data_IF_030265611898
#
_entry.id   IF_030265611898
#
_cell.length_a   1.000
_cell.length_b   1.000
_cell.length_c   1.000
_cell.angle_alpha   90.00
_cell.angle_beta   90.00
_cell.angle_gamma   90.00
#
_symmetry.space_group_name_H-M   'P 1'
#
loop_
_entity.id
_entity.type
_entity.pdbx_description
1 polymer ?
#
# COMPACT_ATOMS: atom_id res chain seq x y z
N UNK A 1 -8.04 -2.78 43.99
CA UNK A 1 -9.36 -3.35 43.13
C UNK A 1 -8.47 -4.15 42.11
N UNK A 2 -9.15 -4.63 41.30
CA UNK A 2 -9.14 -5.29 39.94
C UNK A 2 -9.30 -4.61 39.22
N UNK A 3 -8.89 -4.24 37.99
CA UNK A 3 -8.94 -3.76 36.75
C UNK A 3 -10.14 -4.29 35.88
N UNK A 4 -11.19 -3.01 36.13
CA UNK A 4 -12.28 -3.65 35.45
C UNK A 4 -12.42 -3.65 34.17
N UNK A 5 -13.45 -4.97 34.26
CA UNK A 5 -13.95 -5.71 32.37
C UNK A 5 -13.93 -4.85 31.12
N UNK A 6 -14.33 -3.70 31.92
CA UNK A 6 -14.19 -2.74 30.55
C UNK A 6 -12.71 -2.09 29.94
N UNK A 7 -12.25 -1.49 31.12
CA UNK A 7 -11.04 -1.26 30.81
C UNK A 7 -9.91 -2.31 30.66
N UNK A 8 -10.02 -3.46 30.96
CA UNK A 8 -9.10 -4.60 30.05
C UNK A 8 -9.88 -4.48 28.47
N UNK A 9 -10.79 -5.01 28.57
CA UNK A 9 -11.30 -4.88 26.78
C UNK A 9 -10.93 -3.55 25.98
N UNK A 10 -10.63 -2.59 27.10
CA UNK A 10 -10.48 -1.30 25.89
C UNK A 10 -8.64 -1.81 25.68
N UNK A 11 -8.02 -1.55 26.78
CA UNK A 11 -6.57 -2.32 26.78
C UNK A 11 -5.92 -3.11 25.92
N UNK A 12 -6.52 -4.23 25.79
CA UNK A 12 -6.06 -5.65 24.94
C UNK A 12 -6.33 -5.16 23.48
N UNK A 13 -8.33 -4.40 23.27
CA UNK A 13 -8.61 -4.39 21.80
C UNK A 13 -7.70 -3.00 21.23
N UNK A 14 -6.87 -2.32 22.10
CA UNK A 14 -6.19 -0.62 21.38
C UNK A 14 -4.89 -1.63 21.05
N UNK A 15 -4.27 -2.53 22.03
CA UNK A 15 -3.09 -2.94 21.59
C UNK A 15 -2.77 -4.32 20.87
N UNK A 16 -4.33 -4.51 20.03
CA UNK A 16 -3.94 -5.56 19.21
C UNK A 16 -3.19 -6.79 19.18
N UNK A 17 -3.37 -7.41 20.65
CA UNK A 17 -3.01 -8.59 20.87
C UNK A 17 -1.49 -8.52 20.68
N UNK A 18 -0.56 -7.27 20.90
CA UNK A 18 0.72 -6.91 20.74
C UNK A 18 1.45 -6.22 21.69
N UNK A 19 2.68 -6.69 22.17
CA UNK A 19 3.32 -6.16 23.17
C UNK A 19 3.76 -4.67 22.77
N UNK A 20 3.56 -3.77 23.28
CA UNK A 20 3.65 -2.37 23.32
C UNK A 20 4.73 -1.80 22.91
N UNK A 21 6.15 -3.05 23.61
CA UNK A 21 7.80 -2.07 23.10
C UNK A 21 7.49 -3.54 21.79
N UNK A 22 7.88 -4.43 22.67
CA UNK A 22 8.51 -5.69 21.36
C UNK A 22 7.87 -6.05 19.83
N UNK A 23 6.41 -5.51 19.87
CA UNK A 23 5.58 -5.76 18.55
C UNK A 23 5.22 -7.86 18.82
N UNK A 24 5.71 -8.49 19.99
CA UNK A 24 5.18 -9.51 20.04
C UNK A 24 4.05 -10.05 19.96
N UNK A 25 3.62 -11.18 19.29
CA UNK A 25 2.20 -11.65 19.73
C UNK A 25 1.76 -12.03 21.22
N UNK A 26 1.10 -11.43 21.77
CA UNK A 26 0.71 -11.97 23.75
C UNK A 26 -0.25 -12.74 23.77
N UNK A 27 -0.96 -13.51 22.70
CA UNK A 27 -2.00 -14.62 22.35
C UNK A 27 -1.79 -15.27 20.95
N UNK A 28 -0.96 -16.36 21.38
CA UNK A 28 -0.79 -16.78 20.01
C UNK A 28 -1.96 -18.21 20.08
N UNK A 29 -2.19 -18.04 18.33
CA UNK A 29 -2.78 -20.05 17.97
C UNK A 29 -1.75 -20.85 18.07
N UNK A 30 -2.58 -22.21 17.85
CA UNK A 30 -1.38 -23.58 18.66
C UNK A 30 -1.25 -23.70 17.41
N UNK A 31 0.58 -24.52 18.37
CA UNK A 31 0.77 -26.03 17.69
C UNK A 31 0.14 -26.92 18.47
N UNK A 32 -0.75 -27.81 17.63
CA UNK A 32 -1.00 -29.28 18.34
C UNK A 32 -1.42 -29.67 19.38
N UNK A 33 -1.50 -29.28 20.93
CA UNK A 33 -1.85 -29.40 21.86
C UNK A 33 -3.11 -28.73 23.00
N UNK A 34 -3.93 -27.89 22.59
CA UNK A 34 -4.68 -27.23 22.89
C UNK A 34 -4.72 -26.92 24.13
N UNK A 35 -4.32 -25.18 24.49
CA UNK A 35 -3.63 -24.17 25.44
C UNK A 35 -3.44 -22.92 24.80
N UNK A 36 -4.39 -21.88 24.88
CA UNK A 36 -4.15 -20.86 24.57
C UNK A 36 -3.40 -20.01 25.62
N UNK A 37 -1.80 -20.04 25.01
CA UNK A 37 -1.19 -19.16 25.76
C UNK A 37 -0.99 -17.82 25.87
N UNK A 38 -1.52 -17.66 26.85
CA UNK A 38 -1.10 -15.86 27.02
C UNK A 38 0.20 -15.15 27.86
N UNK A 39 0.74 -14.41 26.93
CA UNK A 39 2.05 -13.92 27.40
C UNK A 39 1.70 -11.91 28.24
N UNK A 40 0.69 -11.79 27.80
CA UNK A 40 0.49 -10.48 27.98
C UNK A 40 0.01 -10.59 29.57
N UNK A 41 0.78 -9.29 30.03
CA UNK A 41 0.09 -8.48 31.54
C UNK A 41 -0.20 -6.98 31.31
N UNK A 42 -1.40 -6.91 32.18
CA UNK A 42 -1.83 -5.41 32.03
C UNK A 42 -0.93 -4.59 33.30
N UNK A 43 0.05 -3.72 32.92
CA UNK A 43 0.94 -3.23 33.75
C UNK A 43 0.46 -2.21 34.08
N UNK A 44 0.69 -1.29 35.25
CA UNK A 44 0.45 -0.24 35.88
C UNK A 44 1.81 0.61 35.45
N UNK A 45 1.11 2.25 34.36
CA UNK A 45 2.61 3.08 34.71
C UNK A 45 2.66 3.75 35.74
N UNK A 46 1.69 3.83 36.28
CA UNK A 46 1.83 3.98 37.87
C UNK A 46 1.38 3.23 38.82
N UNK A 47 2.49 2.69 40.04
CA UNK A 47 2.09 1.99 40.58
C UNK A 47 1.28 1.73 42.15
N UNK A 48 0.33 1.30 42.18
CA UNK A 48 -0.37 1.45 43.68
C UNK A 48 -0.16 1.13 45.23
N UNK A 49 1.38 0.47 44.72
CA UNK A 49 2.07 -0.05 45.98
C UNK A 49 2.76 1.46 46.45
N UNK A 50 3.45 1.62 47.68
CA UNK A 50 3.84 2.75 47.81
C UNK A 50 5.38 3.08 48.04
N UNK A 51 5.91 1.86 47.69
CA UNK A 51 7.23 1.12 47.28
C UNK A 51 7.59 0.90 45.95
N UNK A 52 6.32 0.81 45.11
CA UNK A 52 6.30 0.34 43.60
C UNK A 52 7.12 1.64 42.87
N UNK A 53 7.41 0.80 41.54
CA UNK A 53 7.89 2.07 40.48
C UNK A 53 7.14 3.06 40.21
N UNK A 54 7.57 4.08 40.06
CA UNK A 54 6.58 5.25 39.38
C UNK A 54 5.54 5.80 40.70
N UNK A 55 5.34 5.08 41.68
CA UNK A 55 4.28 5.33 42.50
C UNK A 55 3.99 7.02 42.95
N UNK A 56 2.93 7.75 42.78
CA UNK A 56 2.51 8.81 42.77
C UNK A 56 1.24 8.50 43.79
N UNK A 57 1.36 9.25 45.12
CA UNK A 57 0.06 9.47 46.29
C UNK A 57 -0.96 10.29 45.85
N UNK A 58 -2.10 9.81 45.83
CA UNK A 58 -3.10 10.20 45.93
C UNK A 58 -3.56 10.56 43.77
N UNK A 59 -3.61 9.04 43.17
CA UNK A 59 -4.08 8.93 42.18
C UNK A 59 -5.54 8.70 42.70
N UNK A 60 -6.49 8.94 41.41
CA UNK A 60 -7.71 8.65 41.75
C UNK A 60 -8.42 7.44 41.59
N UNK A 61 -7.48 6.82 40.52
CA UNK A 61 -7.73 5.41 39.97
C UNK A 61 -6.69 5.16 39.18
N UNK A 62 -6.23 3.69 40.04
CA UNK A 62 -4.82 3.02 39.42
C UNK A 62 -5.12 2.26 38.67
N UNK A 63 -6.82 1.99 38.51
CA UNK A 63 -6.65 0.41 37.85
C UNK A 63 -7.84 1.13 36.64
N UNK A 64 -7.75 2.86 36.29
CA UNK A 64 -8.08 3.54 34.69
C UNK A 64 -7.18 3.28 33.69
N UNK A 65 -7.69 3.04 32.46
CA UNK A 65 -7.06 2.60 31.49
C UNK A 65 -6.00 3.45 30.87
N UNK A 66 -6.05 5.01 31.03
CA UNK A 66 -4.97 5.53 30.97
C UNK A 66 -3.89 5.44 31.70
N UNK A 67 -3.68 4.32 32.98
CA UNK A 67 -2.89 4.30 33.60
C UNK A 67 -2.44 2.80 33.27
N UNK A 68 -2.69 2.46 32.17
CA UNK A 68 -2.33 0.78 31.65
C UNK A 68 -1.67 0.46 30.87
N UNK A 69 -0.75 0.24 30.32
CA UNK A 69 -0.17 -0.07 29.10
C UNK A 69 -0.07 -2.02 29.05
N UNK A 70 -0.10 -2.73 27.96
CA UNK A 70 -0.02 -4.00 27.80
C UNK A 70 1.09 -4.62 27.19
N UNK A 71 2.06 -5.29 27.52
CA UNK A 71 3.07 -5.70 27.58
C UNK A 71 3.54 -7.60 27.88
N UNK A 72 4.43 -7.87 27.17
CA UNK A 72 4.51 -9.27 27.50
C UNK A 72 5.45 -9.17 29.03
N UNK A 73 5.80 -10.27 29.67
CA UNK A 73 6.20 -10.78 30.67
C UNK A 73 8.17 -10.19 31.04
N UNK A 74 8.80 -10.28 29.96
CA UNK A 74 9.80 -9.85 29.89
C UNK A 74 9.97 -8.09 30.26
N UNK A 75 8.99 -7.42 28.95
CA UNK A 75 9.34 -6.17 29.33
C UNK A 75 8.46 -5.78 30.09
N UNK A 76 7.42 -6.22 30.82
CA UNK A 76 7.12 -5.82 31.91
C UNK A 76 7.72 -5.62 33.24
N UNK A 77 8.75 -7.34 33.06
CA UNK A 77 9.34 -6.90 34.68
C UNK A 77 10.64 -5.56 34.03
N UNK A 78 11.17 -5.70 32.70
CA UNK A 78 12.15 -4.99 32.45
C UNK A 78 11.72 -3.13 32.75
N UNK A 79 10.36 -2.73 32.58
CA UNK A 79 9.96 -1.49 32.86
C UNK A 79 10.01 -1.65 34.17
N UNK A 80 9.82 -2.44 35.04
CA UNK A 80 9.30 -2.04 36.60
C UNK A 80 10.77 -2.19 37.65
N UNK A 81 12.23 -2.98 36.96
CA UNK A 81 13.09 -2.89 37.14
C UNK A 81 13.42 -1.42 36.94
N UNK A 82 13.91 -1.01 35.51
CA UNK A 82 14.24 0.07 35.05
C UNK A 82 13.42 1.11 35.03
N UNK A 83 12.78 1.58 35.90
CA UNK A 83 11.51 2.76 36.24
C UNK A 83 12.19 3.95 36.14
N UNK A 84 13.67 4.30 36.50
CA UNK A 84 14.38 5.26 35.83
C UNK A 84 14.76 6.13 34.85
N UNK A 85 14.57 4.66 34.04
CA UNK A 85 14.57 5.24 32.60
C UNK A 85 13.42 5.39 32.18
N UNK A 86 12.42 4.19 32.29
CA UNK A 86 11.20 3.99 31.78
C UNK A 86 10.56 4.93 33.13
N UNK A 87 10.51 5.98 32.94
CA UNK A 87 9.72 7.05 33.21
C UNK A 87 8.15 6.72 32.99
N UNK A 88 7.20 7.53 34.06
CA UNK A 88 5.76 7.90 33.02
C UNK A 88 5.47 8.50 31.81
N UNK A 89 5.71 9.93 32.02
CA UNK A 89 5.85 9.74 30.37
C UNK A 89 6.48 9.35 29.34
N UNK A 90 7.46 8.28 29.94
CA UNK A 90 7.86 7.43 28.39
C UNK A 90 6.65 6.76 28.45
N UNK A 91 6.06 5.73 29.01
CA UNK A 91 5.45 4.73 29.07
C UNK A 91 4.04 5.41 28.98
N UNK A 92 4.00 6.42 28.87
CA UNK A 92 2.64 7.15 28.13
C UNK A 92 2.71 7.35 26.76
N UNK A 93 3.65 7.54 26.38
CA UNK A 93 4.31 7.72 24.71
C UNK A 93 4.46 6.55 24.34
N UNK A 94 4.94 5.31 24.85
CA UNK A 94 4.67 4.14 24.39
C UNK A 94 3.58 3.49 24.36
N UNK A 95 2.93 3.78 25.17
CA UNK A 95 1.11 3.27 24.18
C UNK A 95 0.66 4.11 23.51
N UNK A 96 0.94 5.37 23.72
CA UNK A 96 0.17 6.24 22.48
C UNK A 96 0.88 6.05 21.38
N UNK A 97 2.09 5.93 21.19
CA UNK A 97 2.87 5.55 19.64
C UNK A 97 2.13 3.49 19.23
N UNK A 98 2.12 2.97 20.43
CA UNK A 98 1.95 1.50 20.01
C UNK A 98 0.11 1.29 19.24
N UNK A 99 -0.84 1.88 20.57
CA UNK A 99 -2.05 2.30 20.06
C UNK A 99 -2.51 3.23 18.54
N UNK A 100 -1.44 4.03 18.09
CA UNK A 100 -1.64 4.57 17.12
C UNK A 100 -0.90 4.04 16.02
N UNK A 101 -0.12 2.91 16.34
CA UNK A 101 0.41 1.81 15.24
C UNK A 101 -0.33 0.79 14.81
N UNK A 102 -0.99 0.28 16.08
CA UNK A 102 -2.30 -0.79 15.81
C UNK A 102 -3.27 0.25 15.03
N UNK A 103 -3.98 1.19 15.38
CA UNK A 103 -5.21 1.54 14.64
C UNK A 103 -4.27 1.95 12.88
N UNK A 104 -3.49 2.30 12.74
CA UNK A 104 -2.84 3.08 11.49
C UNK A 104 -2.91 1.59 10.66
N UNK A 105 -2.16 0.47 11.20
CA UNK A 105 -2.31 -0.80 10.95
C UNK A 105 -3.11 -1.28 9.99
N UNK A 106 -4.57 -1.66 11.35
CA UNK A 106 -5.97 -2.02 10.99
C UNK A 106 -6.32 -1.05 10.00
N UNK A 107 -6.40 0.02 9.79
CA UNK A 107 -6.89 0.57 9.14
C UNK A 107 -6.62 0.58 7.83
N UNK A 108 -5.06 0.62 7.50
CA UNK A 108 -4.67 0.23 6.12
C UNK A 108 -4.76 -1.19 5.82
N UNK A 109 -5.19 -1.95 6.35
CA UNK A 109 -5.44 -3.40 5.84
C UNK A 109 -6.85 -3.47 5.44
N UNK A 110 -7.73 -2.75 5.98
CA UNK A 110 -9.26 -2.47 5.85
C UNK A 110 -9.62 -2.06 4.14
N UNK A 111 -8.55 -0.73 4.47
CA UNK A 111 -8.27 0.01 3.14
C UNK A 111 -7.68 -0.41 1.72
N UNK A 112 -6.59 -1.70 2.17
CA UNK A 112 -6.12 -2.45 1.28
C UNK A 112 -6.97 -3.25 0.27
N UNK A 113 -8.03 -3.15 0.65
CA UNK A 113 -8.71 -4.59 0.03
C UNK A 113 -10.10 -3.86 -0.68
N UNK A 114 -9.71 -2.09 -0.58
CA UNK A 114 -10.87 -1.60 -1.25
C UNK A 114 -10.65 -0.73 -2.94
N UNK A 115 -9.23 -1.17 -2.83
CA UNK A 115 -8.54 -0.84 -4.30
C UNK A 115 -9.15 -1.07 -5.30
N UNK A 116 -10.55 -1.22 -5.58
CA UNK A 116 -11.39 -1.28 -6.66
C UNK A 116 -11.48 0.12 -7.52
N UNK A 117 -10.31 1.15 -7.09
CA UNK A 117 -10.27 2.20 -7.47
C UNK A 117 -10.10 1.57 -9.31
N UNK A 118 -11.11 2.05 -10.08
CA UNK A 118 -11.04 2.13 -11.67
C UNK A 118 -9.88 2.78 -11.64
N UNK A 119 -9.05 2.42 -12.35
CA UNK A 119 -7.64 3.02 -13.28
C UNK A 119 -8.23 3.63 -13.93
N UNK A 120 -8.36 5.30 -13.38
CA UNK A 120 -8.21 5.84 -14.60
C UNK A 120 -7.08 6.36 -15.46
N UNK A 121 -7.63 6.00 -17.01
CA UNK A 121 -6.18 5.82 -17.63
C UNK A 121 -5.82 7.20 -18.65
N UNK A 122 -5.20 8.02 -18.76
CA UNK A 122 -5.34 9.00 -19.62
C UNK A 122 -5.30 8.88 -21.05
N UNK A 123 -5.80 9.95 -22.38
CA UNK A 123 -5.21 10.02 -23.54
C UNK A 123 -4.48 10.46 -23.60
N UNK A 124 -3.93 9.58 -24.67
CA UNK A 124 -2.53 9.86 -25.17
C UNK A 124 -2.39 10.51 -26.79
N UNK A 125 -1.27 11.92 -26.33
CA UNK A 125 -1.68 12.52 -28.28
C UNK A 125 -0.65 12.55 -28.72
N UNK A 126 1.11 12.34 -28.06
CA UNK A 126 2.24 12.64 -28.57
C UNK A 126 3.17 11.00 -27.71
N UNK A 127 3.73 10.40 -28.83
CA UNK A 127 5.13 9.85 -28.92
C UNK A 127 6.00 9.99 -27.63
N UNK A 128 5.53 11.35 -27.37
CA UNK A 128 7.08 11.66 -25.88
C UNK A 128 5.97 10.99 -24.69
N UNK A 129 4.76 11.22 -24.61
CA UNK A 129 3.70 10.75 -23.84
C UNK A 129 4.27 8.83 -23.67
N UNK A 130 3.92 8.25 -24.66
CA UNK A 130 4.03 6.98 -24.47
C UNK A 130 5.69 6.31 -24.42
N UNK A 131 6.77 7.23 -24.64
CA UNK A 131 8.11 6.62 -24.44
C UNK A 131 8.52 7.14 -23.17
N UNK A 132 7.59 8.25 -22.35
CA UNK A 132 7.91 8.53 -20.78
C UNK A 132 6.97 6.90 -20.07
N UNK A 133 5.81 6.68 -20.47
CA UNK A 133 5.17 5.55 -20.08
C UNK A 133 5.98 4.30 -20.20
N UNK A 134 6.38 3.73 -21.36
CA UNK A 134 7.36 2.40 -21.73
C UNK A 134 8.68 2.74 -21.31
N UNK A 135 9.66 3.52 -21.05
CA UNK A 135 10.78 3.75 -20.81
C UNK A 135 10.94 3.37 -19.41
N UNK A 136 11.62 2.18 -19.46
CA UNK A 136 12.12 1.30 -18.29
C UNK A 136 10.98 0.10 -17.94
N UNK A 137 10.11 -0.25 -18.60
CA UNK A 137 9.15 -0.69 -17.82
C UNK A 137 9.61 -2.28 -17.80
N UNK A 138 9.32 -2.84 -16.48
CA UNK A 138 9.35 -4.57 -16.43
C UNK A 138 8.97 -5.52 -17.06
N UNK A 139 7.43 -4.99 -17.41
CA UNK A 139 5.92 -5.53 -18.07
C UNK A 139 4.73 -4.77 -18.66
N UNK A 140 4.64 -5.33 -19.08
CA UNK A 140 3.41 -4.30 -20.30
C UNK A 140 2.14 -5.33 -20.01
N UNK A 141 1.00 -4.28 -20.05
CA UNK A 141 0.04 -4.56 -20.19
C UNK A 141 -0.93 -3.46 -21.46
N UNK A 142 -0.43 -4.46 -22.36
CA UNK A 142 -1.22 -3.58 -23.59
C UNK A 142 -2.32 -4.52 -24.53
N UNK A 143 -3.33 -3.54 -25.06
CA UNK A 143 -4.71 -4.29 -24.87
C UNK A 143 -5.82 -3.31 -25.65
N UNK A 144 -6.37 -4.08 -26.48
CA UNK A 144 -7.00 -3.01 -27.58
C UNK A 144 -8.60 -3.25 -27.54
N UNK A 145 -9.91 -2.80 -28.42
CA UNK A 145 -11.12 -3.16 -28.52
C UNK A 145 -10.90 -4.04 -29.60
N UNK A 146 -11.97 -4.85 -30.21
CA UNK A 146 -12.13 -5.98 -30.71
C UNK A 146 -11.88 -5.01 -32.37
N UNK A 147 -11.12 -5.48 -33.14
CA UNK A 147 -10.85 -5.17 -34.87
C UNK A 147 -11.57 -5.65 -35.77
N UNK A 148 -11.93 -4.81 -36.53
CA UNK A 148 -13.06 -5.44 -37.71
C UNK A 148 -12.24 -6.01 -38.95
N UNK A 149 -11.19 -5.19 -39.36
CA UNK A 149 -10.16 -5.66 -40.80
C UNK A 149 -8.58 -5.47 -40.68
N UNK A 150 -8.32 -6.23 -41.83
CA UNK A 150 -6.78 -6.29 -41.40
C UNK A 150 -6.08 -4.95 -41.46
N UNK A 151 -6.61 -4.03 -41.75
CA UNK A 151 -5.58 -2.64 -41.86
C UNK A 151 -6.07 -2.50 -40.26
N UNK A 152 -7.02 -2.56 -39.79
CA UNK A 152 -7.01 -2.39 -37.96
C UNK A 152 -5.75 -3.06 -37.31
N UNK A 153 -6.10 -4.52 -37.51
CA UNK A 153 -4.58 -5.58 -37.16
C UNK A 153 -3.68 -5.03 -37.30
N UNK A 154 -3.03 -4.79 -39.23
CA UNK A 154 -2.02 -4.45 -39.20
C UNK A 154 -1.49 -3.17 -38.73
N UNK A 155 -2.17 -1.69 -38.54
CA UNK A 155 -1.79 -0.64 -37.67
C UNK A 155 -1.73 -0.60 -36.19
N UNK A 156 -2.84 -1.47 -35.52
CA UNK A 156 -2.40 -1.30 -34.22
C UNK A 156 -2.03 -2.52 -33.80
N UNK A 157 -1.61 -3.70 -34.48
CA UNK A 157 -0.46 -4.60 -34.10
C UNK A 157 1.06 -4.00 -33.95
N UNK A 158 1.41 -3.47 -35.00
CA UNK A 158 2.17 -3.22 -35.61
C UNK A 158 2.76 -1.92 -34.08
N UNK A 159 1.59 -0.94 -34.13
CA UNK A 159 2.09 -0.29 -33.10
C UNK A 159 2.02 -0.47 -31.43
N UNK A 160 1.36 -1.67 -31.01
CA UNK A 160 1.82 -2.48 -30.06
C UNK A 160 2.86 -3.40 -29.85
N UNK A 161 3.23 -3.54 -30.62
CA UNK A 161 4.24 -4.31 -30.89
C UNK A 161 5.94 -3.47 -30.79
N UNK A 162 5.32 -2.44 -31.56
CA UNK A 162 6.69 -1.24 -31.56
C UNK A 162 7.39 -0.57 -30.13
N UNK A 163 6.05 -0.39 -29.63
CA UNK A 163 5.72 -0.01 -28.07
C UNK A 163 6.91 -0.92 -27.25
N UNK A 164 6.63 -2.56 -27.93
CA UNK A 164 6.79 -3.07 -26.63
C UNK A 164 8.67 -3.20 -26.95
N UNK A 165 8.85 -3.19 -28.14
CA UNK A 165 10.39 -3.30 -28.39
C UNK A 165 11.18 -1.86 -27.88
N UNK A 166 10.78 -1.11 -28.43
CA UNK A 166 11.03 0.50 -27.23
C UNK A 166 11.12 0.37 -25.49
N UNK A 167 10.15 -0.08 -25.13
CA UNK A 167 10.12 -0.34 -23.65
C UNK A 167 11.30 -1.19 -23.26
N UNK A 168 11.39 -2.11 -23.62
CA UNK A 168 12.67 -3.12 -23.79
C UNK A 168 13.88 -2.28 -24.02
N UNK A 169 14.03 -1.91 -25.11
CA UNK A 169 15.43 -1.22 -25.50
C UNK A 169 15.39 0.14 -25.06
N UNK A 170 15.15 0.99 -24.85
CA UNK A 170 15.28 2.47 -24.00
C UNK A 170 15.92 1.62 -22.86
N UNK A 171 14.76 1.14 -21.87
CA UNK A 171 15.38 0.87 -21.08
C UNK A 171 16.90 -0.01 -20.56
N UNK A 172 17.30 -0.71 -21.39
CA UNK A 172 18.53 -0.77 -21.45
C UNK A 172 19.62 0.02 -21.91
N UNK A 173 19.52 1.26 -21.72
CA UNK A 173 20.17 2.14 -22.17
C UNK A 173 21.10 1.56 -23.73
N UNK A 174 20.41 1.06 -24.51
CA UNK A 174 21.14 0.39 -25.82
C UNK A 174 20.82 1.64 -26.84
N UNK A 175 19.94 2.26 -26.65
CA UNK A 175 19.17 3.69 -27.69
C UNK A 175 20.11 5.10 -27.48
N UNK A 176 20.33 5.13 -28.52
CA UNK A 176 20.74 7.26 -28.46
C UNK A 176 19.83 7.81 -28.10
N UNK A 177 19.96 9.53 -27.41
CA UNK A 177 19.41 10.12 -27.37
C UNK A 177 18.46 10.70 -28.41
N UNK A 178 19.39 10.92 -29.68
CA UNK A 178 18.67 11.33 -30.84
C UNK A 178 17.43 10.40 -31.60
N UNK A 179 18.04 9.20 -31.60
CA UNK A 179 16.58 8.08 -31.90
C UNK A 179 15.51 8.19 -31.03
N UNK A 180 16.11 8.78 -30.05
CA UNK A 180 14.34 8.34 -28.55
C UNK A 180 14.08 9.16 -29.28
N UNK A 181 14.28 10.58 -29.49
CA UNK A 181 13.30 11.35 -30.51
C UNK A 181 12.89 11.47 -31.46
N UNK A 182 13.23 10.84 -32.86
CA UNK A 182 12.81 10.37 -33.91
C UNK A 182 12.07 9.02 -33.45
N UNK A 183 12.31 8.20 -32.36
CA UNK A 183 11.00 7.24 -32.14
C UNK A 183 9.97 8.19 -31.81
N UNK A 184 9.71 8.87 -31.00
CA UNK A 184 8.83 9.52 -30.42
C UNK A 184 8.13 10.49 -31.41
N UNK A 185 8.74 10.85 -32.20
CA UNK A 185 8.04 11.91 -33.37
C UNK A 185 7.17 10.66 -34.61
N UNK A 186 8.15 9.64 -34.94
CA UNK A 186 7.27 8.77 -35.53
C UNK A 186 5.94 8.13 -34.65
N UNK A 187 5.59 7.64 -33.39
CA UNK A 187 4.47 7.50 -32.44
C UNK A 187 3.46 8.20 -32.56
N UNK A 188 4.34 9.48 -32.40
CA UNK A 188 3.12 10.31 -32.84
C UNK A 188 2.46 10.71 -33.90
N UNK A 189 3.20 10.48 -35.64
CA UNK A 189 2.45 10.07 -36.69
C UNK A 189 1.26 8.67 -36.25
N UNK A 190 1.97 7.52 -36.06
CA UNK A 190 1.21 6.67 -35.35
C UNK A 190 -0.35 7.29 -34.53
N UNK A 191 -0.03 7.53 -33.43
CA UNK A 191 -1.19 8.26 -33.25
C UNK A 191 -2.47 8.85 -33.69
N UNK A 192 -2.18 9.15 -34.64
CA UNK A 192 -2.66 10.17 -35.93
C UNK A 192 -3.71 9.11 -37.04
N UNK A 193 -2.54 7.86 -37.17
CA UNK A 193 -3.25 7.18 -37.98
C UNK A 193 -4.51 6.64 -37.19
N UNK A 194 -3.85 5.65 -36.39
CA UNK A 194 -4.92 4.91 -34.78
C UNK A 194 -5.88 6.04 -35.07
N UNK A 195 -5.88 7.25 -34.99
CA UNK A 195 -7.20 8.22 -34.50
C UNK A 195 -8.02 8.47 -35.90
N UNK A 196 -7.65 8.08 -37.14
CA UNK A 196 -7.95 8.38 -38.38
C UNK A 196 -8.83 6.85 -38.50
N UNK A 197 -8.46 5.86 -38.09
CA UNK A 197 -9.68 4.78 -38.14
C UNK A 197 -10.33 4.96 -37.17
N UNK A 198 -10.27 5.74 -36.40
CA UNK A 198 -11.55 5.66 -35.16
C UNK A 198 -11.40 5.42 -33.48
N UNK A 199 -9.70 5.57 -33.23
CA UNK A 199 -9.45 4.48 -32.39
C UNK A 199 -8.60 6.10 -31.64
N UNK A 200 -8.38 5.35 -30.06
CA UNK A 200 -7.84 6.26 -28.94
C UNK A 200 -6.98 5.58 -28.22
N UNK A 201 -5.87 6.45 -27.81
CA UNK A 201 -4.58 6.00 -27.24
C UNK A 201 -5.18 6.35 -25.70
N UNK A 202 -5.13 5.29 -24.74
CA UNK A 202 -4.92 5.72 -23.46
C UNK A 202 -3.38 4.95 -22.81
N UNK A 203 -3.26 5.55 -21.78
CA UNK A 203 -2.11 4.60 -21.26
C UNK A 203 -2.17 5.49 -19.53
N UNK A 204 -0.98 4.63 -18.50
CA UNK A 204 -0.37 4.85 -17.55
C UNK A 204 0.46 4.39 -17.02
N UNK A 205 1.93 4.39 -16.28
CA UNK A 205 2.53 3.49 -15.77
C UNK A 205 2.64 3.22 -14.37
N UNK A 206 2.92 2.29 -13.04
CA UNK A 206 2.60 1.92 -12.24
C UNK A 206 4.10 1.31 -11.14
N UNK A 207 4.22 1.39 -10.61
CA UNK A 207 5.18 0.15 -10.12
C UNK A 207 3.94 -0.71 -9.21
N UNK A 208 4.69 -1.94 -8.76
CA UNK A 208 3.79 -2.79 -8.24
C UNK A 208 4.81 -4.07 -7.74
N UNK A 209 4.52 -4.85 -6.98
CA UNK A 209 5.33 -5.55 -6.62
C UNK A 209 5.03 -7.14 -7.24
N UNK A 210 5.78 -7.71 -7.79
CA UNK A 210 5.76 -9.04 -8.84
C UNK A 210 6.23 -10.19 -7.95
N UNK A 211 5.63 -11.27 -8.25
CA UNK A 211 5.53 -12.43 -7.68
C UNK A 211 5.20 -13.72 -8.50
N UNK A 212 6.03 -14.48 -8.19
CA UNK A 212 5.89 -16.02 -9.21
C UNK A 212 4.77 -17.00 -8.59
N UNK A 213 4.81 -18.05 -8.99
CA UNK A 213 3.29 -18.47 -8.77
C UNK A 213 3.47 -19.15 -7.33
N UNK A 214 4.41 -19.15 -7.20
CA UNK A 214 5.03 -19.92 -5.16
C UNK A 214 5.30 -18.53 -4.65
N UNK A 215 4.45 -17.29 -4.89
CA UNK A 215 4.61 -16.56 -4.05
C UNK A 215 5.76 -15.71 -3.75
N UNK A 216 7.27 -16.05 -4.20
CA UNK A 216 8.16 -15.21 -3.97
C UNK A 216 8.16 -14.25 -4.87
N UNK A 217 9.27 -13.32 -3.80
CA UNK A 217 9.19 -11.73 -4.08
C UNK A 217 10.05 -11.48 -5.63
N UNK A 218 9.45 -11.01 -7.02
CA UNK A 218 10.45 -10.93 -7.66
C UNK A 218 11.09 -9.19 -8.00
N UNK A 219 10.51 -8.44 -6.81
CA UNK A 219 10.79 -7.35 -6.37
C UNK A 219 9.84 -5.93 -6.99
N UNK A 220 9.79 -4.84 -7.21
CA UNK A 220 9.07 -3.58 -7.49
C UNK A 220 9.20 -3.54 -9.11
N UNK A 221 8.40 -3.66 -10.37
CA UNK A 221 8.91 -3.68 -11.31
C UNK A 221 7.93 -2.49 -12.31
N UNK A 222 8.33 -1.61 -12.77
CA UNK A 222 7.09 -0.44 -13.43
C UNK A 222 6.32 -1.53 -14.55
N UNK A 223 4.75 -1.47 -14.63
CA UNK A 223 4.41 -2.13 -15.15
C UNK A 223 3.67 -0.64 -16.11
N UNK A 224 3.50 -0.99 -17.70
CA UNK A 224 2.44 0.15 -18.78
C UNK A 224 1.89 -0.47 -19.03
N UNK A 225 0.49 0.35 -18.70
CA UNK A 225 -0.35 -0.13 -19.18
C UNK A 225 -0.81 0.86 -20.67
N UNK A 226 -1.02 0.34 -21.68
CA UNK A 226 -1.53 0.54 -22.64
C UNK A 226 -2.66 -0.14 -23.53
N UNK A 227 -3.79 0.88 -23.63
CA UNK A 227 -5.06 0.66 -24.50
C UNK A 227 -5.12 1.26 -25.56
N UNK A 228 -5.90 0.66 -26.79
CA UNK A 228 -6.22 1.38 -27.54
C UNK A 228 -7.81 0.95 -28.07
N UNK A 229 -8.85 1.85 -27.66
CA UNK A 229 -10.18 2.05 -27.58
C UNK A 229 -10.47 2.76 -28.56
N UNK A 230 -12.08 2.30 -29.15
CA UNK A 230 -12.49 2.54 -30.09
C UNK A 230 -12.95 4.29 -29.62
N UNK A 231 -13.15 5.33 -30.85
CA UNK A 231 -13.20 6.56 -30.16
C UNK A 231 -15.14 6.80 -29.91
N UNK A 232 -15.41 5.59 -30.24
CA UNK A 232 -17.50 5.31 -29.65
C UNK A 232 -17.33 4.49 -28.34
N UNK A 233 -16.57 4.17 -27.93
CA UNK A 233 -16.11 2.82 -26.78
C UNK A 233 -17.25 3.93 -25.23
N UNK A 234 -18.10 2.88 -24.85
CA UNK A 234 -18.55 3.86 -23.85
C UNK A 234 -17.81 3.96 -22.34
N UNK A 235 -16.80 3.12 -22.43
CA UNK A 235 -15.90 3.29 -21.24
C UNK A 235 -15.49 4.78 -21.20
N UNK A 236 -14.93 5.64 -22.52
CA UNK A 236 -14.27 6.67 -22.68
C UNK A 236 -15.72 7.60 -21.98
N UNK A 237 -14.97 8.37 -20.82
CA UNK A 237 -15.77 9.57 -20.44
C UNK A 237 -15.02 10.75 -20.75
N UNK A 238 -15.67 11.75 -21.26
CA UNK A 238 -15.26 13.47 -21.39
C UNK A 238 -15.48 14.07 -20.21
N UNK A 239 -14.14 14.46 -19.40
CA UNK A 239 -14.32 15.19 -17.98
C UNK A 239 -14.90 15.80 -17.74
N UNK A 240 -14.96 16.91 -19.09
CA UNK A 240 -15.45 17.59 -19.31
C UNK A 240 -16.67 18.13 -18.69
N UNK A 241 -18.19 17.52 -19.61
CA UNK A 241 -18.72 17.03 -19.46
C UNK A 241 -20.05 16.35 -18.08
N UNK A 242 -18.65 15.66 -17.16
CA UNK A 242 -19.23 15.11 -16.20
C UNK A 242 -19.15 16.33 -15.05
N UNK A 243 -18.24 17.53 -15.27
CA UNK A 243 -18.26 18.72 -13.83
C UNK A 243 -18.93 19.45 -14.42
N UNK A 244 -19.72 19.53 -15.96
CA UNK A 244 -20.83 20.48 -16.17
C UNK A 244 -22.10 19.83 -15.14
N UNK A 245 -22.64 18.29 -14.99
CA UNK A 245 -23.40 17.80 -14.34
C UNK A 245 -23.39 18.09 -13.03
N UNK A 246 -22.35 18.61 -12.20
CA UNK A 246 -22.24 18.82 -10.49
C UNK A 246 -22.61 20.79 -10.60
#
# INVERSE_FOLDING_TARGET
MAISEKNRKILWGKSGNRCACCKIELVAEKDNKDINLNLGEECHIISSKNKGPRHKKFLDDYDAYNNLILLCRNHHRMIDEKFETYTEDYLHKIKADHEKWVKLTIDKAIKGNSNNSQKLLKRLTSGKELIDIVNGMGASEFDHDELKNEKEVELIGSFLQTLRDWGDLIGMGSIETQQIVEIGFNLTKDLKEIENLGFMVFGDARKARITNDQKDNLGVWKIATIVVKRSDNPEIINLIDVVEQI
#
